data_IF_087302666644
#
_entry.id   IF_087302666644
#
_cell.length_a   1.000
_cell.length_b   1.000
_cell.length_c   1.000
_cell.angle_alpha   90.00
_cell.angle_beta   90.00
_cell.angle_gamma   90.00
#
_symmetry.space_group_name_H-M   'P 1'
#
loop_
_entity.id
_entity.type
_entity.pdbx_description
1 polymer ?
#
# COMPACT_ATOMS: atom_id res chain seq x y z
N UNK A 1 15.73 -13.55 4.25
CA UNK A 1 15.26 -13.35 5.12
C UNK A 1 14.81 -12.14 5.60
N UNK A 2 13.17 -12.30 5.49
CA UNK A 2 12.58 -10.71 5.94
C UNK A 2 12.01 -11.06 7.22
N UNK A 3 12.06 -10.22 8.23
CA UNK A 3 11.38 -10.22 9.50
C UNK A 3 10.29 -9.56 9.45
N UNK A 4 8.63 -9.45 9.71
CA UNK A 4 7.88 -9.02 9.63
C UNK A 4 7.85 -8.49 11.31
N UNK A 5 7.99 -7.12 11.20
CA UNK A 5 7.27 -6.54 13.06
C UNK A 5 5.74 -5.78 12.78
N UNK A 6 4.98 -6.37 14.06
CA UNK A 6 3.90 -6.06 14.19
C UNK A 6 3.99 -4.57 14.89
N UNK A 7 3.23 -3.35 13.85
CA UNK A 7 3.18 -2.03 14.80
C UNK A 7 1.63 -2.46 14.65
N UNK A 8 0.91 -1.02 15.92
CA UNK A 8 -0.36 -1.07 15.93
C UNK A 8 -0.78 -0.43 14.30
N UNK A 9 -1.51 -1.30 13.81
CA UNK A 9 -2.22 -0.50 12.24
C UNK A 9 -1.24 -1.39 11.13
N UNK A 10 0.02 -1.61 11.60
CA UNK A 10 0.34 -1.96 10.25
C UNK A 10 1.29 -2.60 10.36
N UNK A 11 2.00 -3.80 9.30
CA UNK A 11 3.02 -4.94 9.08
C UNK A 11 4.26 -4.74 8.32
N UNK A 12 5.35 -4.05 8.87
CA UNK A 12 6.26 -3.82 8.30
C UNK A 12 7.25 -4.56 8.08
N UNK A 13 7.69 -5.18 6.62
CA UNK A 13 8.87 -6.08 6.48
C UNK A 13 10.53 -5.20 5.96
N UNK A 14 11.71 -5.42 6.99
CA UNK A 14 12.35 -4.83 7.28
C UNK A 14 13.55 -6.40 6.56
N UNK A 15 14.40 -5.71 5.56
CA UNK A 15 15.63 -6.78 4.96
C UNK A 15 16.72 -6.35 6.25
N UNK A 16 17.49 -7.90 5.83
CA UNK A 16 18.45 -7.92 6.80
C UNK A 16 20.03 -7.19 6.79
N UNK A 17 19.73 -6.70 5.69
CA UNK A 17 20.98 -5.64 5.67
C UNK A 17 20.61 -4.19 5.79
N UNK A 18 19.38 -4.00 5.64
CA UNK A 18 19.12 -2.74 6.53
C UNK A 18 18.91 -3.15 7.81
N UNK A 19 18.77 -3.85 8.65
CA UNK A 19 18.77 -4.03 9.98
C UNK A 19 20.18 -4.07 10.45
N UNK A 20 21.26 -4.69 9.78
CA UNK A 20 22.58 -4.49 10.17
C UNK A 20 23.09 -3.56 10.20
N UNK A 21 23.30 -2.52 8.99
CA UNK A 21 23.27 -1.53 8.30
C UNK A 21 23.13 -0.13 9.57
N UNK A 22 21.52 -0.50 10.38
CA UNK A 22 21.13 0.28 11.57
C UNK A 22 21.26 -0.24 13.16
N UNK A 23 22.62 -1.12 12.75
CA UNK A 23 22.91 -1.83 14.08
C UNK A 23 21.67 -2.11 15.21
N UNK A 24 20.73 -2.73 14.10
CA UNK A 24 19.38 -3.47 14.72
C UNK A 24 19.86 -4.70 15.69
N UNK A 25 18.89 -4.39 16.76
CA UNK A 25 19.69 -5.96 18.03
C UNK A 25 18.06 -6.47 18.13
N UNK A 26 18.18 -8.18 17.63
CA UNK A 26 16.60 -8.38 17.54
C UNK A 26 16.27 -9.37 19.05
N UNK A 27 15.41 -8.85 19.92
CA UNK A 27 15.43 -9.91 20.93
C UNK A 27 13.84 -10.40 20.56
N UNK A 28 14.12 -11.65 20.65
CA UNK A 28 13.15 -12.57 19.91
C UNK A 28 12.49 -12.85 21.36
N UNK A 29 12.86 -13.03 22.69
CA UNK A 29 12.25 -13.23 23.67
C UNK A 29 11.33 -12.16 24.30
N UNK A 30 11.52 -11.39 24.03
CA UNK A 30 10.85 -9.79 24.91
C UNK A 30 9.86 -9.43 23.53
N UNK A 31 10.25 -9.74 22.06
CA UNK A 31 9.43 -9.64 21.11
C UNK A 31 9.81 -8.39 20.68
N UNK A 32 10.89 -7.71 20.56
CA UNK A 32 11.61 -6.51 20.41
C UNK A 32 12.73 -5.83 19.67
N UNK A 33 12.54 -5.00 18.56
CA UNK A 33 13.87 -4.92 18.16
C UNK A 33 14.18 -3.63 18.31
N UNK A 34 15.45 -3.17 18.79
CA UNK A 34 15.85 -2.09 19.60
C UNK A 34 17.59 -1.83 18.08
N UNK A 35 17.22 -0.63 18.01
CA UNK A 35 18.03 0.34 16.70
C UNK A 35 18.75 1.20 17.58
N UNK A 36 20.12 0.81 17.22
CA UNK A 36 21.14 1.17 18.24
C UNK A 36 21.46 2.85 18.47
N UNK A 37 20.73 3.55 17.15
CA UNK A 37 20.46 4.72 17.36
C UNK A 37 19.20 5.24 17.94
N UNK A 38 18.83 4.73 18.30
CA UNK A 38 17.19 5.69 19.12
C UNK A 38 17.20 5.00 20.77
N UNK A 39 18.23 4.86 21.12
CA UNK A 39 18.13 5.14 22.51
C UNK A 39 17.99 6.36 23.11
N UNK A 40 18.22 7.54 22.36
CA UNK A 40 17.65 8.69 23.11
C UNK A 40 15.70 9.52 22.96
N UNK A 41 15.23 8.56 22.17
CA UNK A 41 13.97 8.75 22.29
C UNK A 41 12.85 7.31 21.94
N UNK A 42 13.37 6.56 23.28
CA UNK A 42 11.90 6.25 24.18
C UNK A 42 11.32 7.28 24.66
N UNK A 43 11.01 8.07 24.32
CA UNK A 43 9.73 9.13 25.28
C UNK A 43 8.54 7.81 25.13
N UNK A 44 7.55 7.42 26.42
CA UNK A 44 6.36 6.91 25.98
C UNK A 44 5.24 7.92 26.36
N UNK A 45 5.39 9.21 26.22
CA UNK A 45 5.01 10.22 26.28
C UNK A 45 4.29 10.98 24.89
N UNK A 46 4.83 10.38 23.57
CA UNK A 46 4.09 10.95 22.16
C UNK A 46 3.54 10.07 21.74
N UNK A 47 2.08 10.18 20.91
CA UNK A 47 0.83 9.65 20.21
C UNK A 47 2.04 9.34 18.99
N UNK A 48 1.96 8.35 18.47
CA UNK A 48 2.68 7.67 17.37
C UNK A 48 4.05 8.10 16.90
N UNK A 49 4.83 7.09 17.02
CA UNK A 49 6.11 7.22 16.73
C UNK A 49 6.17 7.74 15.05
N UNK A 50 6.48 9.09 14.87
CA UNK A 50 5.88 10.03 13.26
C UNK A 50 6.50 8.72 12.43
N UNK A 51 6.29 7.87 11.75
CA UNK A 51 7.15 7.23 10.58
C UNK A 51 7.54 7.96 9.34
N UNK A 52 7.04 9.34 9.66
CA UNK A 52 7.60 10.20 8.35
C UNK A 52 8.89 10.74 8.94
N UNK A 53 9.50 9.92 9.99
CA UNK A 53 11.29 10.94 10.60
C UNK A 53 11.65 9.62 10.32
N UNK A 54 11.40 8.44 9.88
CA UNK A 54 12.66 7.24 9.45
C UNK A 54 13.32 7.68 7.87
N UNK A 55 14.39 7.74 8.13
CA UNK A 55 15.25 7.89 7.18
C UNK A 55 14.78 7.34 5.93
N UNK A 56 14.41 6.25 5.82
CA UNK A 56 14.01 5.38 4.39
C UNK A 56 13.09 6.00 4.28
N UNK A 57 11.76 6.50 4.60
CA UNK A 57 10.61 6.97 5.08
C UNK A 57 10.65 8.34 4.10
N UNK A 58 11.21 8.81 4.29
CA UNK A 58 11.91 10.31 3.68
C UNK A 58 12.57 10.06 2.29
N UNK A 59 13.52 9.08 2.36
CA UNK A 59 14.27 8.65 0.57
C UNK A 59 12.91 8.18 -0.18
N UNK A 60 12.19 7.43 0.03
CA UNK A 60 11.17 6.99 -0.65
C UNK A 60 9.81 8.00 -0.33
N UNK A 61 9.73 8.59 -0.27
CA UNK A 61 8.40 9.41 0.38
C UNK A 61 7.75 9.51 -0.73
N UNK A 62 8.37 9.50 -2.08
CA UNK A 62 7.24 9.38 -3.42
C UNK A 62 6.54 7.92 -3.64
N UNK A 63 7.01 6.83 -2.69
CA UNK A 63 6.77 5.24 -3.31
C UNK A 63 5.53 5.27 -1.95
N UNK A 64 5.32 6.51 -0.77
CA UNK A 64 4.10 6.00 0.08
C UNK A 64 3.40 7.30 0.13
N UNK A 65 3.18 8.11 -1.21
CA UNK A 65 2.51 9.27 -1.15
C UNK A 65 0.75 9.33 0.01
N UNK A 66 0.27 10.33 0.36
CA UNK A 66 -0.78 10.46 1.25
C UNK A 66 -2.24 9.98 0.13
N UNK A 67 -2.07 10.40 -1.04
CA UNK A 67 -2.46 9.99 -1.81
C UNK A 67 -2.12 9.49 -3.42
N UNK A 68 -2.83 8.01 -3.89
CA UNK A 68 -2.08 7.67 -5.29
C UNK A 68 -2.13 8.45 -6.53
N UNK A 69 -1.17 8.64 -6.89
CA UNK A 69 -0.70 10.10 -8.28
C UNK A 69 -1.33 9.77 -9.55
N UNK A 70 -2.33 8.67 -9.39
CA UNK A 70 -3.40 7.86 -10.43
C UNK A 70 -2.46 6.82 -10.88
N UNK A 71 -2.55 6.26 -12.51
CA UNK A 71 -2.33 5.71 -13.30
C UNK A 71 -1.21 5.56 -13.52
N UNK A 72 0.39 4.21 -13.15
CA UNK A 72 1.50 4.88 -13.74
C UNK A 72 1.82 5.32 -15.07
N UNK A 73 2.67 5.73 -15.22
CA UNK A 73 3.31 5.92 -16.89
C UNK A 73 3.26 4.85 -17.39
N UNK A 74 2.73 5.14 -19.05
CA UNK A 74 3.00 3.70 -19.57
C UNK A 74 4.18 3.27 -19.82
N UNK A 75 3.98 1.93 -18.85
CA UNK A 75 5.21 0.83 -18.82
C UNK A 75 5.70 0.55 -20.24
N UNK A 76 7.08 0.05 -20.41
CA UNK A 76 7.65 -0.49 -21.57
C UNK A 76 7.04 -1.97 -21.49
N UNK A 77 6.09 -2.36 -20.73
CA UNK A 77 5.83 -3.94 -21.17
C UNK A 77 4.02 -3.62 -20.53
N UNK A 78 3.52 -3.88 -21.72
CA UNK A 78 2.17 -4.42 -21.71
C UNK A 78 1.76 -5.55 -21.06
N UNK A 79 0.41 -5.42 -20.21
CA UNK A 79 0.09 -6.64 -19.15
C UNK A 79 -0.79 -7.45 -20.78
N UNK A 80 -0.99 -8.01 -20.88
CA UNK A 80 -1.67 -8.52 -21.77
C UNK A 80 -2.83 -9.86 -20.53
N UNK A 81 -3.97 -9.94 -21.08
CA UNK A 81 -5.06 -10.88 -20.44
C UNK A 81 -4.98 -12.02 -21.65
N UNK A 82 -4.16 -13.18 -21.42
CA UNK A 82 -4.52 -13.98 -22.11
C UNK A 82 -5.93 -14.79 -21.77
N UNK A 83 -6.89 -14.89 -22.70
CA UNK A 83 -7.95 -15.85 -22.35
C UNK A 83 -7.71 -17.30 -22.85
N UNK A 84 -8.33 -17.93 -21.98
CA UNK A 84 -8.28 -19.60 -22.52
C UNK A 84 -8.82 -19.75 -23.57
N UNK A 85 -8.45 -20.87 -25.03
CA UNK A 85 -9.14 -20.69 -26.31
C UNK A 85 -10.32 -21.18 -26.05
N UNK A 86 -11.25 -20.21 -26.93
CA UNK A 86 -12.56 -20.56 -27.11
C UNK A 86 -13.90 -19.84 -25.83
N UNK A 87 -12.71 -18.67 -24.80
CA UNK A 87 -13.69 -18.21 -23.92
C UNK A 87 -14.29 -16.87 -24.56
N UNK A 88 -15.98 -16.67 -24.07
CA UNK A 88 -16.29 -15.54 -24.54
C UNK A 88 -16.87 -14.49 -24.06
N UNK A 89 -16.99 -13.33 -24.09
CA UNK A 89 -17.09 -12.37 -23.47
C UNK A 89 -18.47 -12.60 -22.40
N UNK A 90 -18.56 -12.03 -21.29
CA UNK A 90 -19.62 -12.07 -20.18
C UNK A 90 -20.13 -11.03 -20.12
N UNK A 91 -21.18 -11.07 -20.66
CA UNK A 91 -21.94 -9.51 -20.05
C UNK A 91 -23.47 -10.38 -19.18
N UNK A 92 -22.66 -9.35 -17.97
CA UNK A 92 -23.78 -9.88 -16.52
C UNK A 92 -24.63 -8.83 -16.19
N UNK A 93 -25.77 -8.85 -15.48
CA UNK A 93 -26.44 -8.00 -15.08
C UNK A 93 -25.88 -7.18 -13.49
N UNK A 94 -26.42 -5.99 -13.84
CA UNK A 94 -25.58 -5.11 -12.53
C UNK A 94 -26.45 -6.26 -11.10
N UNK A 95 -25.64 -5.99 -9.64
CA UNK A 95 -26.15 -6.30 -8.69
C UNK A 95 -26.81 -5.58 -8.22
N UNK A 96 -28.39 -5.57 -7.51
CA UNK A 96 -29.13 -5.02 -6.92
C UNK A 96 -28.79 -4.71 -5.34
N UNK A 97 -29.10 -3.11 -5.81
CA UNK A 97 -27.88 -2.40 -3.95
C UNK A 97 -28.88 -1.06 -3.90
N UNK A 98 -29.14 -0.89 -2.37
CA UNK A 98 -29.89 -0.24 -1.81
C UNK A 98 -29.14 1.29 -2.76
N UNK A 99 -30.27 2.56 -2.40
CA UNK A 99 -29.81 3.74 -2.59
C UNK A 99 -28.36 4.23 -1.81
N UNK A 100 -28.66 3.84 -0.19
CA UNK A 100 -27.03 4.16 -0.17
C UNK A 100 -25.94 3.63 -0.79
N UNK A 101 -25.90 2.24 -0.88
CA UNK A 101 -24.45 1.93 -1.87
C UNK A 101 -24.37 2.11 -3.16
N UNK A 102 -25.80 2.58 -3.78
CA UNK A 102 -25.29 2.92 -5.19
C UNK A 102 -25.24 4.68 -5.00
N UNK A 103 -25.23 5.68 -3.97
CA UNK A 103 -24.94 6.10 -3.97
C UNK A 103 -23.11 6.52 -3.21
N UNK A 104 -22.50 5.48 -2.88
CA UNK A 104 -21.18 5.45 -2.44
C UNK A 104 -20.79 5.00 -3.41
N UNK A 105 -21.04 3.96 -4.02
CA UNK A 105 -20.29 3.53 -5.31
C UNK A 105 -20.10 4.74 -6.43
N UNK A 106 -21.21 5.50 -6.55
CA UNK A 106 -20.79 6.68 -7.43
C UNK A 106 -20.30 7.60 -7.53
N UNK A 107 -19.59 8.07 -5.89
CA UNK A 107 -18.73 8.72 -5.17
C UNK A 107 -17.91 8.08 -5.48
N UNK A 108 -17.37 6.69 -5.43
CA UNK A 108 -16.01 6.24 -5.44
C UNK A 108 -15.51 6.00 -7.21
N UNK A 109 -16.64 6.00 -8.04
CA UNK A 109 -16.66 5.73 -9.75
C UNK A 109 -16.26 7.16 -9.77
N UNK A 110 -16.66 8.13 -9.37
CA UNK A 110 -16.26 9.49 -9.89
C UNK A 110 -14.88 10.05 -9.13
N UNK A 111 -14.66 9.68 -8.21
CA UNK A 111 -12.80 9.58 -8.32
C UNK A 111 -12.04 9.02 -9.10
N UNK A 112 -12.43 7.78 -8.95
CA UNK A 112 -11.27 6.93 -10.03
C UNK A 112 -11.42 7.52 -11.96
N UNK A 113 -12.64 8.19 -11.61
CA UNK A 113 -12.34 8.91 -13.16
C UNK A 113 -12.04 10.24 -13.20
N UNK A 114 -12.18 10.82 -11.73
CA UNK A 114 -10.87 12.05 -11.89
C UNK A 114 -9.51 11.42 -12.09
N UNK A 115 -9.03 10.91 -11.13
CA UNK A 115 -7.93 10.14 -10.83
C UNK A 115 -7.00 9.47 -11.76
N UNK A 116 -7.48 9.24 -13.08
CA UNK A 116 -7.81 8.86 -14.37
C UNK A 116 -6.87 7.32 -14.19
N UNK A 117 -7.60 6.58 -12.69
CA UNK A 117 -7.66 5.30 -12.66
C UNK A 117 -8.45 4.18 -14.00
N UNK A 118 -10.07 5.04 -14.33
CA UNK A 118 -11.05 4.23 -15.09
C UNK A 118 -10.79 5.22 -16.35
N UNK A 119 -12.05 4.78 -17.56
CA UNK A 119 -12.15 5.64 -17.97
C UNK A 119 -13.76 4.31 -18.80
N UNK A 120 -14.76 5.73 -19.18
CA UNK A 120 -15.87 5.13 -19.89
C UNK A 120 -15.51 4.06 -21.50
N UNK A 121 -16.15 3.01 -21.26
CA UNK A 121 -15.82 1.49 -22.47
C UNK A 121 -16.88 1.17 -22.56
N UNK A 122 -17.07 1.04 -24.19
CA UNK A 122 -18.00 -0.07 -24.49
C UNK A 122 -17.68 -1.75 -24.52
N UNK A 123 -17.70 -2.33 -23.81
CA UNK A 123 -17.35 -3.65 -23.60
C UNK A 123 -18.09 -4.31 -24.41
N UNK A 124 -18.21 -5.52 -25.76
CA UNK A 124 -18.95 -6.77 -26.12
C UNK A 124 -19.51 -7.24 -24.81
#
# INVERSE_FOLDING_TARGET
NLLPIHMFDFDVILGMDWLASHRATIDCYARTVIFGFLASVMDTSLESPNIKNLSVVREFADVFPDELPGLPLAREIEFGIELIPSAEPISKALYRMTPVELKELKEQLQEMLENGFIRPSVSP
#
